data_IF_087523678139
#
_entry.id   IF_087523678139
#
_cell.length_a   1.000
_cell.length_b   1.000
_cell.length_c   1.000
_cell.angle_alpha   90.00
_cell.angle_beta   90.00
_cell.angle_gamma   90.00
#
_symmetry.space_group_name_H-M   'P 1'
#
loop_
_entity.id
_entity.type
_entity.pdbx_description
1 polymer ?
#
# COMPACT_ATOMS: atom_id res chain seq x y z
N UNK A 1 47.35 10.31 -35.07
CA UNK A 1 46.48 11.26 -35.10
C UNK A 1 45.07 10.62 -35.40
N UNK A 2 44.69 9.59 -35.78
CA UNK A 2 43.09 9.51 -35.56
C UNK A 2 42.89 8.93 -34.68
N UNK A 3 43.98 8.12 -34.09
CA UNK A 3 43.01 7.11 -32.52
C UNK A 3 43.05 8.04 -31.60
N UNK A 4 43.51 9.37 -31.52
CA UNK A 4 43.70 10.26 -30.56
C UNK A 4 42.18 10.99 -30.27
N UNK A 5 41.44 11.39 -31.68
CA UNK A 5 40.40 12.00 -32.03
C UNK A 5 38.61 10.70 -31.69
N UNK A 6 39.19 9.41 -31.62
CA UNK A 6 38.04 8.56 -31.32
C UNK A 6 38.24 8.28 -29.79
N UNK A 7 39.23 8.80 -29.38
CA UNK A 7 39.04 9.00 -27.57
C UNK A 7 38.52 10.11 -26.75
N UNK A 8 38.95 11.35 -27.69
CA UNK A 8 38.16 12.49 -27.03
C UNK A 8 36.62 12.26 -27.65
N UNK A 9 35.64 12.00 -28.16
CA UNK A 9 34.29 11.35 -28.52
C UNK A 9 33.92 10.62 -27.49
N UNK A 10 34.44 10.12 -26.54
CA UNK A 10 33.79 9.09 -25.57
C UNK A 10 33.58 10.19 -24.25
N UNK A 11 34.68 11.46 -24.37
CA UNK A 11 34.69 12.37 -23.62
C UNK A 11 33.47 13.62 -23.90
N UNK A 12 32.48 13.78 -24.82
CA UNK A 12 31.89 14.98 -25.28
C UNK A 12 30.72 14.27 -24.52
N UNK A 13 29.99 14.10 -23.06
CA UNK A 13 28.82 14.00 -22.90
C UNK A 13 28.39 15.34 -22.66
N UNK A 14 27.43 15.20 -23.29
CA UNK A 14 26.56 16.76 -23.79
C UNK A 14 25.08 16.40 -22.28
N UNK A 15 25.61 16.87 -21.50
CA UNK A 15 23.90 17.23 -20.48
C UNK A 15 22.83 17.66 -21.14
N UNK A 16 22.56 16.61 -21.71
CA UNK A 16 20.98 17.06 -22.26
C UNK A 16 19.85 16.97 -21.08
N UNK A 17 19.52 17.96 -20.72
CA UNK A 17 18.57 17.76 -19.07
C UNK A 17 16.96 17.28 -19.97
N UNK A 18 17.03 16.36 -20.30
CA UNK A 18 15.69 15.25 -20.44
C UNK A 18 15.11 15.47 -19.29
N UNK A 19 13.46 15.61 -19.25
CA UNK A 19 12.54 15.17 -17.82
C UNK A 19 13.08 13.86 -17.99
N UNK A 20 13.04 13.09 -16.73
CA UNK A 20 13.14 11.84 -16.50
C UNK A 20 11.64 12.01 -15.66
N UNK A 21 10.29 12.62 -16.53
CA UNK A 21 9.16 12.62 -15.90
C UNK A 21 8.49 11.98 -17.48
N UNK A 22 8.71 10.71 -17.74
CA UNK A 22 8.54 10.07 -18.74
C UNK A 22 6.84 9.65 -18.21
N UNK A 23 5.74 9.08 -19.24
CA UNK A 23 4.43 9.17 -18.57
C UNK A 23 3.99 10.09 -18.31
N UNK A 24 4.43 11.37 -18.15
CA UNK A 24 3.26 12.59 -18.23
C UNK A 24 2.79 13.14 -19.71
N UNK A 25 2.12 14.15 -19.65
CA UNK A 25 1.73 15.08 -20.77
C UNK A 25 2.64 16.49 -21.05
N UNK A 26 3.22 16.30 -22.15
CA UNK A 26 4.01 17.36 -22.28
C UNK A 26 3.56 18.72 -22.16
N UNK A 27 2.13 18.86 -22.33
CA UNK A 27 1.50 20.12 -21.29
C UNK A 27 1.44 19.79 -19.83
N UNK A 28 1.62 19.41 -19.41
CA UNK A 28 1.68 19.54 -17.71
C UNK A 28 2.92 20.89 -17.42
N UNK A 29 2.77 21.71 -16.75
CA UNK A 29 3.59 22.80 -16.07
C UNK A 29 3.80 22.10 -14.78
N UNK A 30 5.14 21.87 -14.73
CA UNK A 30 5.41 21.68 -13.44
C UNK A 30 6.32 22.97 -12.25
N UNK A 31 5.93 23.22 -11.27
CA UNK A 31 6.45 24.03 -10.40
C UNK A 31 7.07 23.29 -9.33
N UNK A 32 7.92 23.89 -8.30
CA UNK A 32 8.50 23.18 -7.43
C UNK A 32 8.10 24.15 -5.88
N UNK A 33 8.34 23.56 -4.84
CA UNK A 33 8.98 24.29 -3.21
C UNK A 33 10.39 23.30 -2.93
N UNK A 34 11.00 24.51 -2.91
CA UNK A 34 12.66 23.58 -2.35
C UNK A 34 12.57 24.37 -0.94
N UNK A 35 12.56 23.16 0.03
CA UNK A 35 13.13 23.37 1.68
C UNK A 35 14.61 22.91 1.70
N UNK A 36 15.23 23.18 3.06
CA UNK A 36 16.23 22.09 3.27
C UNK A 36 15.61 20.92 3.54
N UNK A 37 14.65 20.40 3.95
CA UNK A 37 13.97 19.01 4.31
C UNK A 37 13.74 18.40 3.20
N UNK A 38 12.88 18.96 1.95
CA UNK A 38 12.60 18.47 1.04
C UNK A 38 12.09 19.21 -0.17
N UNK A 39 12.16 18.87 -1.52
CA UNK A 39 12.00 19.50 -2.72
C UNK A 39 10.66 18.63 -2.96
N UNK A 40 9.15 19.53 -3.09
CA UNK A 40 7.94 19.33 -3.41
C UNK A 40 7.82 19.35 -5.24
N UNK A 41 7.65 18.65 -5.92
CA UNK A 41 7.79 19.17 -7.50
C UNK A 41 6.02 18.40 -8.04
N UNK A 42 5.70 19.54 -8.61
CA UNK A 42 3.96 19.59 -8.66
C UNK A 42 3.38 20.27 -9.97
N UNK A 43 2.55 19.68 -10.58
CA UNK A 43 1.48 20.11 -11.29
C UNK A 43 0.94 21.89 -11.15
N UNK A 44 1.55 22.54 -11.72
CA UNK A 44 0.47 23.91 -12.08
C UNK A 44 -0.96 23.82 -11.85
N UNK A 45 -1.74 24.38 -10.45
CA UNK A 45 -2.47 24.47 -9.88
C UNK A 45 -2.81 23.37 -8.22
N UNK A 46 -1.52 22.71 -8.06
CA UNK A 46 -1.54 22.14 -6.39
C UNK A 46 -0.65 22.65 -5.62
N UNK A 47 -0.23 23.87 -5.93
CA UNK A 47 0.18 24.98 -4.64
C UNK A 47 -0.14 24.77 -3.73
N UNK A 48 -1.72 24.94 -2.68
CA UNK A 48 -1.70 24.52 -1.84
C UNK A 48 -1.57 23.37 -1.13
N UNK A 49 -2.24 22.22 -1.64
CA UNK A 49 -1.17 20.87 -1.70
C UNK A 49 -0.02 20.59 -1.13
N UNK A 50 0.79 20.91 -1.85
CA UNK A 50 2.18 20.84 -2.38
C UNK A 50 2.57 21.84 -0.83
N UNK A 51 2.57 23.04 -0.87
CA UNK A 51 2.91 23.62 0.47
C UNK A 51 2.23 22.78 1.82
N UNK A 52 1.55 22.22 2.25
CA UNK A 52 0.91 21.49 3.32
C UNK A 52 1.99 20.33 3.05
N UNK A 53 2.30 19.65 1.91
CA UNK A 53 3.08 18.76 2.28
C UNK A 53 4.11 19.00 2.24
N UNK A 54 4.86 20.15 1.48
CA UNK A 54 6.24 20.51 2.37
C UNK A 54 6.76 20.54 3.82
N UNK A 55 5.23 21.44 4.54
CA UNK A 55 5.23 21.72 5.86
C UNK A 55 5.21 20.65 6.57
N UNK A 56 4.58 19.61 6.67
CA UNK A 56 4.26 17.86 7.35
C UNK A 56 5.74 17.24 7.28
N UNK A 57 6.05 17.36 5.95
CA UNK A 57 7.69 16.95 6.33
C UNK A 57 8.55 17.55 6.80
N UNK A 58 8.12 18.56 6.96
CA UNK A 58 9.51 19.70 7.84
C UNK A 58 9.20 19.24 9.06
N UNK A 59 7.71 19.58 9.46
CA UNK A 59 7.69 19.10 11.09
C UNK A 59 7.90 17.58 11.48
N UNK A 60 7.62 16.26 10.27
CA UNK A 60 8.14 15.04 10.70
C UNK A 60 9.31 14.86 10.83
N UNK A 61 10.73 16.03 9.86
CA UNK A 61 11.69 15.23 10.36
C UNK A 61 12.43 16.34 11.53
N UNK A 62 12.00 17.63 12.12
CA UNK A 62 11.88 17.70 13.46
C UNK A 62 11.61 17.21 14.34
N UNK A 63 10.23 16.76 14.52
CA UNK A 63 9.77 15.96 15.88
C UNK A 63 9.76 14.58 16.04
N UNK A 64 10.81 13.80 14.82
CA UNK A 64 10.93 12.48 14.77
C UNK A 64 10.87 11.67 16.22
N UNK A 65 9.67 11.48 16.70
CA UNK A 65 9.01 10.85 17.83
C UNK A 65 9.67 9.27 17.86
N UNK A 66 9.39 8.58 17.17
CA UNK A 66 9.58 7.14 16.73
C UNK A 66 11.41 7.04 16.10
N UNK A 67 12.55 7.53 16.37
CA UNK A 67 13.75 7.68 15.48
C UNK A 67 14.24 6.32 15.16
N UNK A 68 15.03 5.89 14.40
CA UNK A 68 15.85 5.34 13.79
C UNK A 68 17.05 5.40 13.61
N UNK A 69 17.27 6.78 14.32
CA UNK A 69 18.80 7.10 14.34
C UNK A 69 18.61 8.94 13.65
N UNK A 70 19.46 9.64 13.43
CA UNK A 70 19.89 10.87 13.56
C UNK A 70 19.92 11.32 11.87
N UNK A 71 20.12 10.13 10.58
CA UNK A 71 20.58 10.49 9.72
C UNK A 71 19.20 11.08 8.83
N UNK A 72 19.66 11.93 8.19
CA UNK A 72 18.69 12.93 7.53
C UNK A 72 19.03 13.00 6.00
N UNK A 73 17.80 12.83 5.10
CA UNK A 73 18.52 12.65 3.27
C UNK A 73 17.12 13.58 2.70
N UNK A 74 17.75 14.95 2.53
CA UNK A 74 16.70 15.20 1.55
C UNK A 74 16.27 14.79 0.29
N UNK A 75 15.18 14.49 -0.20
CA UNK A 75 14.41 13.75 -1.36
C UNK A 75 13.29 15.01 -2.08
N UNK A 76 13.18 14.55 -3.28
CA UNK A 76 12.62 15.28 -4.32
C UNK A 76 11.54 14.12 -4.14
N UNK A 77 10.12 14.71 -4.23
CA UNK A 77 8.57 14.43 -3.96
C UNK A 77 8.14 14.44 -4.96
N UNK A 78 7.35 14.14 -6.21
CA UNK A 78 6.70 14.75 -7.13
C UNK A 78 5.07 14.28 -7.32
N UNK A 79 4.49 14.78 -7.39
CA UNK A 79 2.71 14.60 -7.45
C UNK A 79 2.48 14.54 -8.71
N UNK A 80 1.39 13.06 -9.16
CA UNK A 80 0.63 12.52 -10.02
C UNK A 80 -0.29 12.54 -9.84
N UNK A 81 -0.91 13.72 -10.23
CA UNK A 81 -2.80 14.09 -10.60
C UNK A 81 -3.48 13.39 -11.16
N UNK A 82 -2.95 12.89 -12.40
CA UNK A 82 -3.46 12.24 -13.56
C UNK A 82 -4.11 10.85 -13.26
N UNK A 83 -3.36 9.90 -12.45
CA UNK A 83 -4.11 8.91 -11.97
C UNK A 83 -5.42 8.58 -11.40
N UNK A 84 -5.98 7.79 -11.50
CA UNK A 84 -7.30 6.91 -10.41
C UNK A 84 -7.17 6.47 -9.67
N UNK A 85 -5.94 5.32 -9.55
CA UNK A 85 -5.77 4.70 -8.19
C UNK A 85 -4.63 5.17 -7.42
N UNK A 86 -4.93 5.28 -6.24
CA UNK A 86 -4.34 5.81 -4.53
C UNK A 86 -3.44 5.09 -4.82
N UNK A 87 -1.88 5.32 -4.26
CA UNK A 87 -0.58 5.13 -4.51
C UNK A 87 0.36 5.95 -3.97
N UNK A 88 1.64 5.91 -3.10
CA UNK A 88 2.39 6.73 -3.07
C UNK A 88 4.01 5.55 -2.95
N UNK A 89 4.64 6.12 -3.03
CA UNK A 89 6.55 5.09 -2.72
C UNK A 89 7.53 6.06 -2.78
N UNK A 90 8.23 5.35 -1.58
CA UNK A 90 9.70 5.98 -1.96
C UNK A 90 10.38 5.13 -2.44
N UNK A 91 11.31 5.37 -4.04
CA UNK A 91 12.81 5.23 -4.28
C UNK A 91 13.89 5.61 -4.12
N UNK A 92 14.76 4.40 -3.91
CA UNK A 92 16.39 4.58 -3.74
C UNK A 92 16.63 4.77 -5.04
N UNK A 93 16.70 4.50 -6.35
CA UNK A 93 17.38 4.67 -7.25
C UNK A 93 15.97 4.61 -8.71
N UNK A 94 15.96 6.31 -9.35
CA UNK A 94 16.72 7.10 -8.47
C UNK A 94 16.23 7.35 -6.87
N UNK A 95 17.06 8.21 -5.98
CA UNK A 95 16.26 8.60 -4.68
C UNK A 95 15.29 9.92 -5.27
N UNK A 96 13.76 9.16 -5.13
CA UNK A 96 13.02 10.31 -4.68
C UNK A 96 11.62 9.56 -4.51
N UNK A 97 10.92 10.61 -4.20
CA UNK A 97 9.25 9.79 -3.87
C UNK A 97 7.97 10.33 -4.85
N UNK A 98 6.86 9.51 -5.28
CA UNK A 98 5.87 10.13 -5.92
C UNK A 98 4.77 10.01 -5.16
N UNK A 99 3.98 10.62 -5.10
CA UNK A 99 2.30 10.56 -4.80
C UNK A 99 0.98 10.59 -5.62
N UNK A 100 0.73 9.59 -5.96
CA UNK A 100 -0.48 9.54 -6.38
C UNK A 100 -1.52 9.85 -5.92
N UNK A 101 -2.16 11.45 -5.96
CA UNK A 101 -2.98 12.45 -5.24
C UNK A 101 -4.15 12.11 -5.13
N UNK A 102 -4.69 11.08 -6.01
CA UNK A 102 -6.15 10.30 -6.11
C UNK A 102 -6.02 9.49 -4.92
N UNK A 103 -7.58 10.09 -4.03
CA UNK A 103 -7.46 9.37 -2.64
C UNK A 103 -8.15 8.42 -2.93
N UNK A 104 -8.03 6.89 -1.99
CA UNK A 104 -9.20 6.05 -2.33
C UNK A 104 -10.12 6.11 -1.45
N UNK A 105 -11.15 5.96 -2.43
CA UNK A 105 -12.44 5.75 -1.93
C UNK A 105 -13.70 5.47 -1.08
N UNK A 106 -12.73 4.02 -0.69
CA UNK A 106 -13.28 3.51 0.90
C UNK A 106 -12.71 4.40 2.02
N UNK A 107 -13.75 4.87 2.47
CA UNK A 107 -13.35 5.27 3.94
C UNK A 107 -12.87 4.51 5.10
N UNK A 108 -13.06 2.80 4.64
CA UNK A 108 -12.82 1.90 5.82
C UNK A 108 -11.52 1.67 5.72
N UNK A 109 -10.57 1.98 4.25
CA UNK A 109 -8.97 2.27 4.53
C UNK A 109 -8.43 3.14 4.32
N UNK A 110 -8.96 4.56 4.27
CA UNK A 110 -8.35 5.65 5.06
C UNK A 110 -8.16 6.05 6.62
N UNK A 111 -9.82 5.71 6.95
CA UNK A 111 -10.26 6.65 7.96
C UNK A 111 -10.88 8.69 7.42
N UNK A 112 -10.87 9.04 7.92
CA UNK A 112 -10.84 10.60 8.04
C UNK A 112 -9.75 11.07 7.74
N UNK A 113 -8.62 10.66 7.66
CA UNK A 113 -7.37 11.54 7.00
C UNK A 113 -7.70 12.49 6.31
N UNK A 114 -7.05 13.50 5.37
CA UNK A 114 -6.36 14.35 4.42
C UNK A 114 -5.24 13.17 3.81
N UNK A 115 -5.53 12.85 2.80
CA UNK A 115 -4.79 11.31 1.57
C UNK A 115 -3.58 11.76 1.62
N UNK A 116 -2.81 13.57 1.17
CA UNK A 116 -1.90 14.00 1.48
C UNK A 116 -0.74 14.02 2.39
N UNK A 117 -1.46 13.96 2.91
CA UNK A 117 -1.14 14.18 4.75
C UNK A 117 -0.59 12.50 4.84
N UNK A 118 -1.69 11.82 5.10
CA UNK A 118 -1.20 10.17 5.21
C UNK A 118 -0.24 9.78 4.40
N UNK A 119 -0.13 10.10 3.45
CA UNK A 119 1.16 9.78 2.46
C UNK A 119 2.19 10.66 2.91
N UNK A 120 1.92 11.97 3.68
CA UNK A 120 3.29 12.50 4.01
C UNK A 120 4.13 11.76 5.43
N UNK A 121 2.96 11.29 5.97
CA UNK A 121 3.62 10.34 7.12
C UNK A 121 4.14 9.50 6.84
N UNK A 122 3.27 8.33 5.77
CA UNK A 122 3.78 7.09 5.65
C UNK A 122 4.80 7.01 4.54
N UNK A 123 5.35 7.80 3.91
CA UNK A 123 6.66 7.92 2.71
C UNK A 123 7.14 8.36 3.03
N UNK A 124 7.31 9.67 4.11
CA UNK A 124 8.33 10.13 4.59
C UNK A 124 9.20 9.31 6.00
N UNK A 125 8.38 8.28 6.02
CA UNK A 125 8.72 7.48 7.15
C UNK A 125 10.48 6.31 6.02
N UNK A 126 9.25 5.83 5.32
CA UNK A 126 10.49 5.30 4.20
C UNK A 126 12.38 6.04 3.91
N UNK A 127 11.19 7.69 4.14
CA UNK A 127 12.94 8.66 3.32
C UNK A 127 13.32 8.42 5.14
N UNK A 128 12.91 8.21 5.77
CA UNK A 128 14.14 8.16 7.62
C UNK A 128 14.80 6.86 7.55
N UNK A 129 13.81 5.75 7.25
CA UNK A 129 14.66 3.82 7.17
C UNK A 129 15.61 3.82 6.15
N UNK A 130 14.63 4.48 4.56
CA UNK A 130 16.56 4.51 3.97
C UNK A 130 17.85 5.33 4.31
N UNK A 131 17.45 6.83 4.80
CA UNK A 131 18.14 7.42 5.27
C UNK A 131 19.59 6.74 6.71
N UNK A 132 18.46 5.93 7.18
CA UNK A 132 19.20 5.08 8.26
C UNK A 132 19.90 4.00 7.93
N UNK A 133 19.35 3.47 7.16
CA UNK A 133 19.82 2.36 6.42
C UNK A 133 21.18 1.98 5.14
N UNK A 134 21.42 3.31 5.20
CA UNK A 134 22.59 3.42 4.33
C UNK A 134 24.24 3.39 5.34
N UNK A 135 24.60 2.15 5.91
CA UNK A 135 25.45 1.99 6.69
C UNK A 135 25.98 0.49 6.82
N UNK A 136 27.14 0.41 7.51
CA UNK A 136 28.25 -0.84 7.38
C UNK A 136 27.89 -1.47 6.03
N UNK A 137 27.99 -2.88 5.81
CA UNK A 137 27.63 -2.98 4.35
C UNK A 137 26.59 -3.03 3.71
N UNK A 138 25.19 -2.21 4.05
CA UNK A 138 24.67 -1.58 3.03
C UNK A 138 25.32 -0.22 2.41
N UNK A 139 26.20 0.61 2.49
CA UNK A 139 26.80 1.64 2.40
C UNK A 139 27.90 1.20 1.62
N UNK A 140 28.63 0.20 2.09
CA UNK A 140 29.61 -0.63 0.84
C UNK A 140 29.29 -0.92 -0.30
N UNK A 141 27.61 -1.70 -0.17
CA UNK A 141 27.33 -2.03 -1.63
C UNK A 141 26.71 -0.77 -2.25
N UNK A 142 26.33 0.66 -1.26
CA UNK A 142 25.74 1.87 -2.39
C UNK A 142 27.08 2.70 -3.05
N UNK A 143 28.29 2.20 -2.43
CA UNK A 143 28.91 2.60 -2.88
C UNK A 143 29.65 2.14 -4.36
N UNK A 144 29.43 0.32 -4.21
CA UNK A 144 29.93 -0.55 -5.40
C UNK A 144 28.93 0.06 -6.83
N UNK A 145 27.63 -0.46 -6.10
CA UNK A 145 26.42 -0.83 -7.00
C UNK A 145 25.55 0.79 -6.61
N UNK A 146 25.91 1.92 -6.22
CA UNK A 146 25.22 3.19 -6.45
C UNK A 146 24.26 2.71 -5.72
N UNK A 147 22.51 3.54 -6.01
CA UNK A 147 21.75 3.32 -4.85
C UNK A 147 20.73 1.64 -5.08
N UNK A 148 20.67 1.41 -6.66
CA UNK A 148 20.66 0.00 -6.58
C UNK A 148 21.07 -1.15 -5.63
N UNK A 149 22.32 -0.87 -4.98
CA UNK A 149 23.16 -1.13 -4.20
C UNK A 149 23.06 -1.32 -2.92
N UNK A 150 22.04 -0.34 -2.53
CA UNK A 150 22.44 0.00 -1.55
C UNK A 150 20.50 -0.78 -1.07
N UNK A 151 19.50 -0.75 -2.26
CA UNK A 151 18.50 -0.94 -2.09
C UNK A 151 18.09 -2.71 -1.99
N UNK A 152 19.38 -3.21 -2.70
CA UNK A 152 19.67 -4.92 -2.69
C UNK A 152 19.94 -5.38 -1.29
N UNK A 153 20.97 -4.46 -0.87
CA UNK A 153 21.18 -4.65 0.44
C UNK A 153 20.14 -4.56 1.71
N UNK A 154 19.61 -3.52 1.90
CA UNK A 154 18.14 -3.69 2.69
C UNK A 154 17.14 -4.24 2.14
N UNK A 155 16.78 -5.15 1.33
CA UNK A 155 16.01 -5.39 0.82
C UNK A 155 15.96 -6.76 1.50
N UNK A 156 17.61 -7.43 1.30
CA UNK A 156 18.17 -9.28 1.95
C UNK A 156 18.51 -9.13 3.12
N UNK A 157 18.36 -7.58 3.99
CA UNK A 157 19.33 -7.77 5.86
C UNK A 157 17.58 -7.63 6.53
N UNK A 158 16.57 -6.26 5.79
CA UNK A 158 15.29 -6.07 6.66
C UNK A 158 14.12 -6.82 5.75
N UNK A 159 13.22 -7.93 6.64
CA UNK A 159 11.99 -7.77 5.56
C UNK A 159 10.82 -6.58 5.50
N UNK A 160 10.77 -6.88 4.34
CA UNK A 160 9.42 -5.72 3.63
C UNK A 160 8.49 -5.20 4.73
N UNK A 161 7.73 -6.33 5.71
CA UNK A 161 6.65 -6.09 6.77
C UNK A 161 7.59 -5.15 7.37
N UNK A 162 7.94 -5.30 7.61
CA UNK A 162 9.08 -3.42 8.43
C UNK A 162 9.30 -2.70 8.28
N UNK A 163 9.65 -2.90 7.02
CA UNK A 163 9.26 -1.28 6.47
C UNK A 163 7.76 -0.78 6.46
N UNK A 164 7.19 -1.61 5.77
CA UNK A 164 5.33 -1.00 5.83
C UNK A 164 4.97 -1.04 7.19
N UNK A 165 5.01 -2.01 7.91
CA UNK A 165 4.70 -2.10 9.61
C UNK A 165 4.83 -0.94 10.33
N UNK A 166 6.00 -0.50 9.94
CA UNK A 166 6.87 0.63 11.24
C UNK A 166 6.37 2.15 10.41
N UNK A 167 5.86 2.11 8.99
CA UNK A 167 5.22 3.10 8.10
C UNK A 167 3.98 3.47 9.12
N UNK A 168 3.08 2.09 9.03
CA UNK A 168 2.01 2.32 9.49
C UNK A 168 1.76 2.45 11.03
N UNK A 169 3.08 2.36 12.12
CA UNK A 169 3.43 2.54 13.16
C UNK A 169 3.16 4.17 13.37
N UNK A 170 4.05 4.66 12.50
CA UNK A 170 4.16 6.08 12.03
C UNK A 170 2.75 7.06 11.76
N UNK A 171 2.56 6.35 10.81
CA UNK A 171 0.49 7.19 10.44
C UNK A 171 0.05 6.92 12.13
N UNK A 172 -0.01 5.73 12.75
CA UNK A 172 -0.54 5.82 13.91
C UNK A 172 -0.11 6.50 14.98
N UNK A 173 1.08 6.79 14.71
CA UNK A 173 1.84 7.95 16.16
C UNK A 173 1.32 9.41 15.28
N UNK A 174 1.43 9.50 14.48
CA UNK A 174 1.33 11.14 13.99
C UNK A 174 -0.45 11.61 13.29
N UNK A 175 -1.41 10.42 13.43
CA UNK A 175 -2.43 10.91 13.21
C UNK A 175 -3.63 10.18 14.18
N UNK A 176 -5.08 10.68 14.21
CA UNK A 176 -5.69 10.20 15.04
C UNK A 176 -6.59 9.22 14.56
N UNK A 177 -6.22 9.02 13.00
CA UNK A 177 -6.86 7.81 12.31
C UNK A 177 -5.81 7.38 11.63
N UNK A 178 -4.34 7.27 11.61
CA UNK A 178 -3.29 6.18 11.20
C UNK A 178 -4.34 4.88 11.14
N UNK A 179 -3.99 3.96 10.21
CA UNK A 179 -4.42 2.57 10.10
C UNK A 179 -4.63 1.66 10.92
N UNK A 180 -3.26 1.32 12.03
CA UNK A 180 -3.32 1.01 13.14
C UNK A 180 -4.73 0.81 14.27
N UNK A 181 -5.33 1.98 13.71
CA UNK A 181 -6.71 2.41 14.77
C UNK A 181 -7.47 1.97 13.61
N UNK A 182 -7.62 1.62 12.40
CA UNK A 182 -8.98 1.16 11.52
C UNK A 182 -9.78 0.12 12.03
N UNK A 183 -10.56 -0.60 12.40
CA UNK A 183 -10.79 -1.60 13.24
C UNK A 183 -10.92 -2.72 11.71
N UNK A 184 -10.86 -2.56 10.33
CA UNK A 184 -10.66 -3.11 8.87
C UNK A 184 -9.34 -3.33 9.29
N UNK A 185 -8.49 -2.59 9.55
CA UNK A 185 -7.12 -2.96 9.33
C UNK A 185 -6.56 -4.01 9.71
N UNK A 186 -6.76 -4.52 10.96
CA UNK A 186 -6.73 -5.72 12.19
C UNK A 186 -7.81 -6.77 11.77
N UNK A 187 -8.99 -6.57 11.16
CA UNK A 187 -10.15 -7.69 11.07
C UNK A 187 -9.43 -8.99 10.42
N UNK A 188 -8.30 -8.80 9.84
CA UNK A 188 -7.90 -10.34 8.90
C UNK A 188 -7.53 -11.16 9.54
N UNK A 189 -6.70 -10.54 10.69
CA UNK A 189 -6.40 -11.65 12.00
C UNK A 189 -6.94 -12.03 12.73
N UNK A 190 -8.19 -10.94 12.94
CA UNK A 190 -9.40 -11.67 14.20
C UNK A 190 -9.59 -12.38 13.49
N UNK A 191 -10.13 -12.42 12.13
CA UNK A 191 -10.70 -13.59 11.57
C UNK A 191 -10.18 -14.76 11.82
N UNK A 192 -8.68 -14.78 11.23
CA UNK A 192 -7.75 -15.56 11.65
C UNK A 192 -8.26 -16.55 12.99
N UNK A 193 -8.05 -16.04 14.09
CA UNK A 193 -8.77 -16.70 15.20
C UNK A 193 -10.05 -16.63 15.96
N UNK A 194 -10.88 -15.92 15.08
CA UNK A 194 -12.26 -16.56 15.15
C UNK A 194 -12.72 -17.96 14.37
N UNK A 195 -11.88 -18.27 13.60
CA UNK A 195 -11.86 -19.21 12.37
C UNK A 195 -10.76 -20.18 12.98
N UNK A 196 -9.97 -20.71 14.12
CA UNK A 196 -9.19 -21.19 14.76
C UNK A 196 -8.19 -21.54 13.46
N UNK A 197 -7.43 -20.37 12.91
CA UNK A 197 -6.69 -20.74 11.90
C UNK A 197 -5.50 -20.29 12.68
N UNK A 198 -4.17 -21.38 12.90
CA UNK A 198 -2.88 -21.01 13.02
C UNK A 198 -2.04 -21.05 12.15
N UNK A 199 -1.89 -19.74 11.73
CA UNK A 199 -0.18 -19.91 10.52
C UNK A 199 1.02 -19.53 11.39
N UNK A 200 2.11 -20.33 10.68
CA UNK A 200 3.21 -19.48 10.97
C UNK A 200 3.95 -18.69 10.22
N UNK A 201 4.84 -18.14 10.55
CA UNK A 201 5.10 -16.84 10.33
C UNK A 201 5.93 -16.26 8.60
N UNK A 202 6.43 -18.20 8.20
CA UNK A 202 6.41 -18.32 6.76
C UNK A 202 5.31 -18.12 5.87
N UNK A 203 3.69 -18.62 6.47
CA UNK A 203 2.56 -18.54 6.01
C UNK A 203 2.14 -17.40 6.09
N UNK A 204 2.20 -16.20 6.74
CA UNK A 204 1.99 -15.08 6.47
C UNK A 204 2.83 -14.23 6.27
N UNK A 205 4.12 -14.13 6.12
CA UNK A 205 5.16 -13.32 5.41
C UNK A 205 4.82 -13.07 3.60
N UNK A 206 4.93 -14.80 3.59
CA UNK A 206 5.04 -14.82 2.01
C UNK A 206 3.43 -15.11 1.41
N UNK A 207 2.37 -15.18 1.70
CA UNK A 207 1.07 -15.23 1.78
C UNK A 207 0.56 -16.72 1.29
N UNK A 208 -0.43 -16.50 0.39
CA UNK A 208 -1.22 -17.55 -0.12
C UNK A 208 -2.21 -17.39 -1.33
N UNK A 209 -2.03 -18.03 -2.39
CA UNK A 209 -3.24 -18.52 -3.40
C UNK A 209 -4.41 -19.17 -2.89
N UNK A 210 -4.25 -19.64 -2.12
CA UNK A 210 -5.33 -20.89 -1.26
C UNK A 210 -6.21 -20.54 -0.63
N UNK A 211 -5.40 -19.95 0.70
CA UNK A 211 -5.46 -19.66 2.08
C UNK A 211 -5.86 -18.20 2.29
N UNK A 212 -6.95 -17.70 3.15
CA UNK A 212 -6.77 -16.52 3.17
C UNK A 212 -5.31 -15.42 4.38
N UNK A 213 -4.92 -14.80 3.63
CA UNK A 213 -3.42 -14.09 4.62
C UNK A 213 -3.26 -12.88 4.54
N UNK A 214 -4.04 -12.58 5.71
CA UNK A 214 -3.81 -10.85 5.58
C UNK A 214 -2.49 -10.33 5.22
N UNK A 215 -2.30 -9.32 4.84
CA UNK A 215 -1.48 -8.59 4.02
C UNK A 215 -0.43 -8.42 5.19
N UNK A 216 1.32 -7.78 4.79
CA UNK A 216 2.54 -7.77 5.48
C UNK A 216 2.62 -6.26 5.95
N UNK A 217 1.54 -5.59 5.64
CA UNK A 217 1.07 -4.24 6.29
C UNK A 217 0.59 -4.24 7.70
N UNK A 218 -0.66 -5.29 7.88
CA UNK A 218 -1.02 -5.54 8.84
C UNK A 218 0.28 -6.16 9.87
N UNK A 219 0.69 -7.35 9.28
CA UNK A 219 1.79 -8.21 10.06
C UNK A 219 2.83 -7.64 10.52
N UNK A 220 3.16 -6.53 9.66
CA UNK A 220 4.34 -5.78 9.95
C UNK A 220 4.06 -4.71 11.06
N UNK A 221 2.99 -4.32 11.40
CA UNK A 221 2.27 -3.34 12.40
C UNK A 221 2.21 -4.00 13.32
N UNK A 222 1.74 -5.13 13.76
CA UNK A 222 1.45 -5.99 15.03
C UNK A 222 2.69 -5.89 15.33
N UNK A 223 3.92 -6.68 14.77
CA UNK A 223 5.24 -7.12 15.36
C UNK A 223 6.00 -5.69 15.43
N UNK A 224 5.62 -4.75 14.98
CA UNK A 224 6.57 -3.60 15.47
C UNK A 224 5.88 -2.76 16.20
N UNK A 225 5.01 -2.73 16.47
CA UNK A 225 3.99 -2.43 17.70
C UNK A 225 4.26 -2.92 19.05
N UNK A 226 3.96 -4.34 18.96
CA UNK A 226 4.63 -5.22 19.98
C UNK A 226 5.83 -5.30 20.43
N UNK A 227 6.88 -5.04 19.68
CA UNK A 227 8.45 -4.36 19.74
C UNK A 227 8.45 -3.53 20.54
N UNK A 228 7.56 -2.74 20.48
CA UNK A 228 7.73 -1.25 21.25
C UNK A 228 7.01 -1.35 22.17
N UNK A 229 6.03 -1.95 22.99
CA UNK A 229 5.80 -2.40 23.61
C UNK A 229 6.29 -3.22 24.70
N UNK A 230 6.80 -4.13 24.27
CA UNK A 230 7.69 -4.88 25.01
C UNK A 230 9.42 -4.57 25.36
N UNK A 231 9.78 -3.92 24.60
CA UNK A 231 11.12 -3.86 24.46
C UNK A 231 11.82 -2.29 24.35
N UNK A 232 10.43 -1.04 24.49
CA UNK A 232 10.85 0.10 24.00
C UNK A 232 10.97 0.79 22.73
N UNK A 233 10.94 1.92 23.05
CA UNK A 233 11.03 2.67 21.74
C UNK A 233 12.00 2.80 20.88
N UNK A 234 13.25 2.33 21.52
CA UNK A 234 14.40 2.54 20.75
C UNK A 234 15.07 1.18 20.35
N UNK A 235 14.07 -0.01 20.55
CA UNK A 235 14.23 -1.36 19.97
C UNK A 235 14.27 -1.62 18.51
N UNK A 236 13.53 -0.75 17.80
CA UNK A 236 13.62 -1.05 16.10
C UNK A 236 14.92 -0.36 15.69
N UNK A 237 15.36 1.23 16.20
CA UNK A 237 16.48 1.52 15.91
C UNK A 237 17.83 0.41 15.86
N UNK A 238 17.84 -0.17 17.17
CA UNK A 238 18.84 -1.43 17.43
C UNK A 238 19.09 -2.04 16.48
N UNK A 239 17.57 -2.74 16.44
CA UNK A 239 17.62 -4.10 15.55
C UNK A 239 17.88 -3.81 13.85
N UNK A 240 17.40 -2.97 13.35
CA UNK A 240 17.34 -2.27 11.85
C UNK A 240 18.99 -1.45 12.14
N UNK A 241 19.85 -1.24 12.98
CA UNK A 241 21.09 -0.75 12.52
C UNK A 241 22.17 -1.89 12.19
N UNK A 242 22.09 -3.09 13.39
CA UNK A 242 22.51 -3.80 12.93
C UNK A 242 22.59 -4.71 11.82
N UNK A 243 20.76 -4.55 11.24
CA UNK A 243 20.48 -5.90 10.53
C UNK A 243 21.37 -5.08 9.13
N UNK A 244 20.46 -3.65 9.03
CA UNK A 244 21.68 -3.04 7.82
C UNK A 244 23.44 -2.96 7.93
N UNK A 245 23.53 -2.66 8.79
CA UNK A 245 24.90 -3.00 9.18
C UNK A 245 25.47 -4.42 9.07
N UNK A 246 25.13 -5.56 8.75
CA UNK A 246 25.07 -6.68 8.26
C UNK A 246 25.75 -7.42 9.67
N UNK A 247 25.49 -6.98 10.66
CA UNK A 247 26.00 -7.39 12.10
C UNK A 247 24.89 -8.43 12.99
N UNK A 248 25.40 -9.97 12.68
CA UNK A 248 26.01 -10.41 11.98
C UNK A 248 25.36 -10.73 10.34
N UNK A 249 26.40 -11.28 9.70
CA UNK A 249 26.03 -11.00 8.46
C UNK A 249 25.23 -12.62 8.08
N UNK A 250 25.06 -13.23 8.68
CA UNK A 250 23.61 -14.67 8.38
C UNK A 250 22.69 -13.89 9.07
N UNK A 251 21.40 -14.03 8.32
CA UNK A 251 20.19 -13.97 8.83
C UNK A 251 19.91 -12.39 10.06
N UNK A 252 20.81 -11.40 9.13
CA UNK A 252 21.30 -10.14 10.32
C UNK A 252 19.92 -9.87 10.70
N UNK A 253 18.69 -9.75 10.31
CA UNK A 253 17.80 -9.27 11.16
C UNK A 253 17.08 -10.29 12.52
N UNK A 254 16.74 -11.31 11.99
CA UNK A 254 16.67 -12.52 13.02
C UNK A 254 17.49 -12.23 14.09
N UNK A 255 19.09 -12.13 13.82
CA UNK A 255 20.26 -12.13 14.85
C UNK A 255 20.01 -11.25 15.59
N UNK A 256 19.99 -9.73 15.07
CA UNK A 256 20.14 -8.80 15.79
C UNK A 256 18.71 -8.74 16.49
N UNK A 257 17.31 -8.80 16.28
CA UNK A 257 16.33 -9.20 17.01
C UNK A 257 17.00 -9.93 18.11
N UNK A 258 17.23 -11.25 17.92
CA UNK A 258 17.77 -11.82 19.17
C UNK A 258 18.70 -11.39 20.02
N UNK A 259 19.52 -10.85 19.60
CA UNK A 259 20.94 -10.06 20.43
C UNK A 259 19.93 -8.89 21.15
N UNK A 260 19.04 -8.00 20.89
CA UNK A 260 18.39 -7.16 21.07
C UNK A 260 16.78 -7.28 22.28
N UNK A 261 16.67 -8.43 21.78
CA UNK A 261 15.67 -8.84 22.71
C UNK A 261 15.51 -10.00 23.94
N UNK A 262 16.99 -10.50 23.04
CA UNK A 262 17.00 -12.04 24.38
C UNK A 262 16.27 -13.30 23.59
N UNK A 263 15.25 -12.54 22.45
CA UNK A 263 14.14 -14.24 21.94
C UNK A 263 14.98 -14.50 20.57
N UNK A 264 14.48 -15.96 20.20
CA UNK A 264 14.37 -16.35 19.05
C UNK A 264 13.60 -15.56 17.92
N UNK A 265 13.88 -15.31 16.85
CA UNK A 265 12.50 -14.83 16.07
C UNK A 265 11.68 -15.54 15.93
N UNK A 266 11.61 -16.86 15.80
CA UNK A 266 9.93 -17.41 15.95
C UNK A 266 9.36 -17.46 17.44
N UNK A 267 9.90 -17.52 18.34
CA UNK A 267 9.36 -17.07 19.73
C UNK A 267 9.11 -15.53 19.88
N UNK A 268 9.78 -14.63 19.12
CA UNK A 268 9.14 -13.25 19.39
C UNK A 268 7.90 -13.29 18.87
N UNK A 269 7.71 -13.72 16.91
CA UNK A 269 6.48 -13.63 16.59
C UNK A 269 5.58 -14.70 17.35
N UNK A 270 5.48 -15.74 17.98
CA UNK A 270 4.87 -16.32 18.82
C UNK A 270 4.13 -15.63 20.02
N UNK A 271 5.29 -14.88 20.55
CA UNK A 271 5.00 -14.12 21.70
C UNK A 271 3.76 -12.93 21.46
N UNK A 272 4.22 -12.17 20.50
CA UNK A 272 3.69 -11.31 19.39
C UNK A 272 2.00 -11.35 19.28
N UNK A 273 1.75 -12.94 18.34
CA UNK A 273 0.82 -13.29 18.05
C UNK A 273 -0.21 -13.88 19.23
N UNK A 274 0.07 -14.29 19.88
CA UNK A 274 -0.42 -15.00 21.46
C UNK A 274 -0.35 -13.53 22.25
N UNK A 275 -0.22 -12.31 21.80
CA UNK A 275 -0.44 -11.38 22.85
C UNK A 275 -1.62 -10.82 22.11
N UNK A 276 -1.78 -10.39 21.09
CA UNK A 276 -3.20 -9.85 20.75
C UNK A 276 -4.09 -11.33 20.19
N UNK A 277 -3.78 -12.31 20.19
CA UNK A 277 -4.92 -13.40 20.33
C UNK A 277 -5.69 -12.94 21.75
N UNK A 278 -4.75 -12.96 22.88
CA UNK A 278 -5.34 -12.65 23.99
C UNK A 278 -5.92 -11.42 24.69
N UNK A 279 -5.76 -10.79 24.00
CA UNK A 279 -6.48 -8.87 23.81
C UNK A 279 -8.24 -9.43 22.90
N UNK A 280 -7.81 -9.78 21.64
CA UNK A 280 -9.08 -10.47 20.64
C UNK A 280 -10.28 -11.02 21.27
N UNK A 281 -10.08 -11.98 22.50
CA UNK A 281 -10.49 -13.32 22.53
C UNK A 281 -11.93 -12.23 23.16
N UNK A 282 -12.91 -12.54 22.41
CA UNK A 282 -14.25 -12.46 22.71
C UNK A 282 -15.07 -13.46 22.52
N UNK A 283 -16.40 -13.59 23.87
CA UNK A 283 -17.39 -14.53 23.72
C UNK A 283 -17.99 -15.07 22.09
N UNK A 284 -17.43 -15.99 22.01
CA UNK A 284 -18.06 -16.72 21.05
C UNK A 284 -19.41 -16.66 21.00
N UNK A 285 -20.13 -15.28 20.10
CA UNK A 285 -21.30 -15.15 20.11
C UNK A 285 -22.01 -15.39 19.21
N UNK A 286 -23.44 -16.41 18.94
CA UNK A 286 -24.44 -16.65 18.25
C UNK A 286 -23.97 -17.63 17.10
N UNK A 287 -24.93 -18.29 16.34
CA UNK A 287 -24.63 -19.24 15.43
C UNK A 287 -25.42 -18.27 14.30
N UNK A 288 -24.26 -17.67 13.42
CA UNK A 288 -24.76 -17.28 12.13
C UNK A 288 -24.99 -17.79 10.80
N UNK A 289 -26.09 -18.03 10.53
CA UNK A 289 -26.33 -18.74 9.18
C UNK A 289 -26.24 -18.19 7.95
N UNK A 290 -25.12 -18.27 7.46
CA UNK A 290 -24.78 -18.40 5.95
C UNK A 290 -25.55 -18.32 4.80
N UNK A 291 -25.44 -17.80 4.05
CA UNK A 291 -26.11 -17.58 2.94
C UNK A 291 -25.74 -17.90 1.61
N UNK A 292 -24.39 -17.91 1.51
CA UNK A 292 -23.04 -18.42 1.00
C UNK A 292 -22.22 -20.33 1.03
N UNK A 293 -22.31 -20.92 0.03
CA UNK A 293 -21.20 -21.88 0.38
C UNK A 293 -19.80 -21.92 0.92
N UNK A 294 -19.28 -22.49 1.59
CA UNK A 294 -18.43 -22.19 1.56
C UNK A 294 -17.25 -23.47 1.14
N UNK A 295 -16.23 -22.78 0.01
CA UNK A 295 -15.21 -23.88 -1.09
C UNK A 295 -13.78 -23.90 -0.53
N UNK A 296 -13.98 -25.03 -0.66
CA UNK A 296 -12.43 -25.51 0.09
C UNK A 296 -11.25 -24.97 -0.99
N UNK A 297 -10.56 -24.52 -0.42
CA UNK A 297 -9.36 -24.16 -0.81
C UNK A 297 -9.38 -22.81 -1.66
N UNK A 298 -10.37 -22.07 -1.29
CA UNK A 298 -10.65 -21.36 -1.96
C UNK A 298 -10.62 -20.12 -1.05
N UNK A 299 -10.56 -18.76 -1.32
CA UNK A 299 -11.12 -17.38 -0.50
C UNK A 299 -11.83 -16.44 -1.64
N UNK A 300 -13.24 -16.13 -0.89
CA UNK A 300 -14.09 -16.02 -2.09
C UNK A 300 -15.22 -15.02 -1.18
N UNK A 301 -14.80 -14.01 -1.75
CA UNK A 301 -15.51 -12.79 -1.18
C UNK A 301 -16.99 -12.03 -1.42
N UNK A 302 -17.98 -11.91 -1.02
CA UNK A 302 -19.41 -11.18 -1.31
C UNK A 302 -19.45 -9.90 -1.27
N UNK A 303 -19.23 -8.95 -2.04
CA UNK A 303 -19.19 -7.81 -1.94
C UNK A 303 -20.52 -7.34 -2.17
N UNK A 304 -20.86 -5.71 -1.51
CA UNK A 304 -21.83 -5.01 -1.84
C UNK A 304 -23.04 -5.41 -2.36
N UNK A 305 -23.87 -6.20 -1.03
CA UNK A 305 -24.81 -6.84 -1.18
C UNK A 305 -26.24 -6.09 -2.03
N UNK A 306 -27.24 -6.50 -2.73
CA UNK A 306 -28.57 -5.97 -3.39
C UNK A 306 -29.32 -6.68 -3.02
N UNK A 307 -30.94 -5.74 -2.22
CA UNK A 307 -31.70 -7.04 -2.59
C UNK A 307 -32.81 -6.75 -4.04
N UNK A 308 -32.89 -7.60 -4.58
CA UNK A 308 -34.03 -7.64 -5.74
C UNK A 308 -35.12 -7.76 -5.52
N UNK A 309 -36.05 -7.21 -6.43
CA UNK A 309 -37.44 -7.25 -6.34
C UNK A 309 -38.12 -9.06 -6.05
N UNK A 310 -37.53 -9.96 -6.60
CA UNK A 310 -37.70 -11.48 -6.35
C UNK A 310 -37.05 -11.97 -5.81
N UNK A 311 -36.49 -10.99 -4.63
CA UNK A 311 -36.05 -12.02 -3.49
C UNK A 311 -34.49 -12.73 -3.51
N UNK A 312 -34.13 -12.58 -4.38
CA UNK A 312 -32.61 -12.73 -4.83
C UNK A 312 -31.58 -11.59 -4.26
N UNK A 313 -30.59 -11.71 -3.99
CA UNK A 313 -29.38 -10.63 -3.12
C UNK A 313 -28.37 -11.01 -4.83
N UNK A 314 -28.84 -9.68 -5.19
CA UNK A 314 -27.22 -9.15 -6.16
C UNK A 314 -26.00 -8.74 -5.11
N UNK A 315 -24.83 -9.65 -6.01
CA UNK A 315 -23.28 -9.38 -5.35
C UNK A 315 -22.61 -9.63 -6.12
N UNK A 316 -21.34 -8.61 -5.90
CA UNK A 316 -20.13 -8.97 -6.87
C UNK A 316 -19.22 -9.72 -5.71
N UNK A 317 -18.63 -11.04 -6.41
CA UNK A 317 -18.11 -12.12 -5.92
C UNK A 317 -16.38 -11.68 -6.53
N UNK A 318 -15.75 -11.74 -5.63
CA UNK A 318 -14.62 -12.03 -5.98
C UNK A 318 -13.36 -13.53 -5.56
N UNK A 319 -12.74 -13.62 -6.41
CA UNK A 319 -11.93 -15.39 -5.60
C UNK A 319 -10.75 -15.48 -5.97
N UNK A 320 -9.87 -16.69 -5.29
CA UNK A 320 -8.41 -16.75 -6.03
C UNK A 320 -8.67 -17.61 -7.09
N UNK A 321 -9.91 -17.91 -7.47
CA UNK A 321 -9.99 -19.03 -8.80
C UNK A 321 -10.71 -18.77 -9.84
N UNK A 322 -11.38 -17.23 -9.66
CA UNK A 322 -12.26 -16.90 -11.21
C UNK A 322 -12.05 -15.27 -11.03
N UNK A 323 -12.41 -14.47 -12.04
CA UNK A 323 -12.26 -13.11 -11.97
C UNK A 323 -12.92 -12.76 -11.38
N UNK A 324 -13.24 -11.21 -10.84
CA UNK A 324 -14.93 -10.55 -10.19
C UNK A 324 -16.07 -10.68 -11.59
N UNK A 325 -16.74 -11.02 -11.07
CA UNK A 325 -18.37 -10.98 -11.61
C UNK A 325 -19.25 -10.79 -10.95
N UNK A 326 -20.17 -10.14 -11.26
CA UNK A 326 -21.87 -10.14 -10.62
C UNK A 326 -22.27 -11.41 -10.27
N UNK A 327 -23.10 -11.92 -9.35
CA UNK A 327 -24.29 -12.47 -9.19
C UNK A 327 -25.49 -12.66 -8.62
N UNK A 328 -26.06 -13.34 -8.85
CA UNK A 328 -27.28 -13.39 -8.17
C UNK A 328 -27.52 -14.65 -7.08
N UNK A 329 -27.39 -13.91 -5.79
CA UNK A 329 -28.08 -15.18 -4.98
C UNK A 329 -29.27 -15.53 -4.80
N UNK A 330 -29.70 -16.54 -4.89
CA UNK A 330 -31.40 -17.05 -4.83
C UNK A 330 -31.37 -17.20 -2.98
N UNK A 331 -33.13 -17.03 -2.85
CA UNK A 331 -33.16 -17.57 -1.75
C UNK A 331 -32.74 -19.21 -1.18
N UNK A 332 -32.84 -19.98 -1.81
CA UNK A 332 -32.49 -21.38 -2.10
C UNK A 332 -30.54 -21.37 -1.65
N UNK A 333 -30.23 -20.46 -1.67
CA UNK A 333 -28.14 -20.08 -1.60
C UNK A 333 -27.81 -20.44 -2.95
N UNK A 334 -28.91 -20.66 -4.19
CA UNK A 334 -27.52 -20.83 -5.41
C UNK A 334 -27.55 -19.62 -6.27
N UNK A 335 -26.20 -19.67 -6.53
CA UNK A 335 -25.93 -19.05 -7.19
C UNK A 335 -25.94 -18.86 -8.81
N UNK A 336 -26.38 -17.56 -9.22
CA UNK A 336 -26.48 -17.38 -10.85
C UNK A 336 -25.60 -16.27 -11.25
N UNK A 337 -24.36 -16.52 -12.36
CA UNK A 337 -23.46 -15.60 -12.40
C UNK A 337 -24.24 -14.70 -13.83
N UNK A 338 -24.55 -13.26 -13.40
CA UNK A 338 -25.00 -12.30 -14.32
C UNK A 338 -23.68 -12.04 -15.35
N UNK A 339 -22.50 -11.45 -15.22
CA UNK A 339 -21.65 -10.84 -15.89
C UNK A 339 -20.40 -10.82 -15.55
N UNK A 340 -19.19 -10.73 -15.86
CA UNK A 340 -18.10 -10.41 -16.04
C UNK A 340 -17.72 -8.75 -15.28
N UNK A 341 -17.27 -8.36 -14.49
CA UNK A 341 -17.30 -6.99 -13.63
C UNK A 341 -15.58 -7.05 -14.95
N UNK A 342 -15.76 -5.10 -14.91
CA UNK A 342 -14.46 -4.71 -16.12
C UNK A 342 -13.40 -4.34 -14.77
N UNK A 343 -12.12 -4.48 -15.08
CA UNK A 343 -11.61 -3.70 -14.37
C UNK A 343 -11.48 -2.58 -13.63
N UNK A 344 -11.19 -2.36 -11.90
CA UNK A 344 -11.99 -1.45 -11.97
C UNK A 344 -10.86 -1.32 -10.32
N UNK A 345 -10.70 0.07 -10.00
CA UNK A 345 -9.91 0.35 -9.04
C UNK A 345 -10.59 -0.15 -7.95
N UNK A 346 -11.87 0.43 -8.00
CA UNK A 346 -13.00 0.12 -6.77
C UNK A 346 -13.68 -0.75 -6.47
N UNK A 347 -14.15 -1.67 -5.69
CA UNK A 347 -15.01 -3.22 -5.97
C UNK A 347 -16.63 -2.14 -6.15
N UNK A 348 -16.71 -1.11 -5.19
CA UNK A 348 -17.89 -1.00 -5.71
C UNK A 348 -18.61 -0.82 -6.93
N UNK A 349 -19.98 -0.92 -6.95
CA UNK A 349 -21.09 -0.49 -7.40
C UNK A 349 -22.45 -0.20 -6.96
N UNK A 350 -23.38 0.44 -7.66
CA UNK A 350 -24.60 0.19 -7.51
C UNK A 350 -25.47 -0.34 -8.56
N UNK A 351 -27.07 -0.24 -7.86
CA UNK A 351 -28.08 -1.09 -8.85
C UNK A 351 -29.47 -0.81 -7.92
N UNK A 352 -30.35 -0.23 -9.29
CA UNK A 352 -31.20 -0.30 -8.86
C UNK A 352 -32.62 -0.40 -10.32
N UNK A 353 -33.34 -1.38 -10.12
CA UNK A 353 -34.16 -1.65 -11.07
C UNK A 353 -33.82 -2.50 -12.61
N UNK A 354 -33.05 -3.49 -11.98
CA UNK A 354 -32.13 -4.54 -12.74
C UNK A 354 -31.40 -4.12 -13.72
N UNK A 355 -30.52 -2.72 -13.14
CA UNK A 355 -29.25 -2.25 -14.03
C UNK A 355 -28.95 -1.81 -12.80
N UNK A 356 -27.31 -2.01 -13.12
CA UNK A 356 -26.37 -1.91 -12.53
C UNK A 356 -25.35 -0.92 -13.02
N UNK A 357 -24.55 0.28 -12.21
CA UNK A 357 -23.38 0.63 -12.63
C UNK A 357 -22.19 0.98 -11.69
N UNK A 358 -21.02 1.21 -12.50
CA UNK A 358 -20.04 1.25 -11.61
C UNK A 358 -18.84 1.83 -12.43
N UNK A 359 -17.41 2.63 -11.99
CA UNK A 359 -16.32 3.02 -12.60
C UNK A 359 -15.42 1.90 -12.40
N UNK A 360 -15.48 1.41 -14.19
CA UNK A 360 -14.16 0.91 -14.76
C UNK A 360 -13.08 1.25 -15.16
N UNK A 361 -11.58 1.07 -14.45
CA UNK A 361 -10.54 1.24 -15.49
C UNK A 361 -10.17 1.55 -16.16
N UNK A 362 -9.41 2.90 -16.67
CA UNK A 362 -9.51 2.98 -18.18
C UNK A 362 -8.20 3.94 -18.72
N UNK A 363 -6.80 2.77 -18.84
CA UNK A 363 -5.65 3.63 -19.21
C UNK A 363 -5.84 4.68 -20.40
N UNK A 364 -4.89 5.77 -20.14
CA UNK A 364 -4.15 6.51 -21.46
C UNK A 364 -3.42 5.42 -22.16
N UNK A 365 -3.84 5.66 -23.39
CA UNK A 365 -2.66 4.68 -24.86
C UNK A 365 -1.61 5.26 -24.85
N UNK A 366 -0.81 6.33 -23.88
CA UNK A 366 0.12 7.09 -24.62
C UNK A 366 1.31 7.27 -23.25
N UNK A 367 0.35 7.74 -22.41
CA UNK A 367 0.73 8.33 -21.06
C UNK A 367 0.70 7.42 -19.83
N UNK A 368 1.84 6.92 -19.09
CA UNK A 368 1.41 6.26 -18.37
C UNK A 368 1.49 6.16 -16.85
N UNK A 369 1.00 7.60 -16.44
CA UNK A 369 1.02 8.48 -15.53
C UNK A 369 -0.19 9.18 -16.03
N UNK A 370 -1.09 8.68 -16.59
CA UNK A 370 -2.06 9.46 -16.86
C UNK A 370 -3.54 8.31 -17.03
N UNK A 371 -4.73 8.07 -16.51
CA UNK A 371 -5.66 7.32 -16.66
C UNK A 371 -6.88 7.99 -16.38
N UNK A 372 -8.10 7.19 -16.49
CA UNK A 372 -9.49 7.19 -16.60
C UNK A 372 -10.17 6.69 -15.65
N UNK A 373 -11.59 6.66 -15.59
CA UNK A 373 -12.33 5.96 -15.33
C UNK A 373 -13.65 6.15 -16.18
N UNK A 374 -14.61 4.62 -16.79
CA UNK A 374 -15.09 5.18 -16.97
C UNK A 374 -16.62 4.46 -16.89
N UNK A 375 -17.78 5.24 -16.73
CA UNK A 375 -19.13 4.95 -15.95
C UNK A 375 -19.96 3.59 -16.91
N UNK A 376 -19.60 2.88 -16.19
CA UNK A 376 -20.33 1.41 -17.29
C UNK A 376 -21.79 1.58 -16.35
N UNK A 377 -22.43 1.26 -17.61
CA UNK A 377 -24.30 0.64 -17.28
C UNK A 377 -24.39 -0.63 -17.60
N UNK A 378 -24.93 -1.57 -16.53
CA UNK A 378 -25.25 -2.95 -16.97
C UNK A 378 -26.86 -3.29 -16.94
N UNK A 379 -27.21 -4.05 -17.81
CA UNK A 379 -28.87 -4.22 -17.84
C UNK A 379 -28.83 -5.52 -17.81
N UNK A 380 -29.17 -5.90 -16.80
CA UNK A 380 -29.15 -7.76 -16.00
C UNK A 380 -30.56 -8.10 -16.98
N UNK A 381 -31.41 -7.76 -17.52
CA UNK A 381 -32.68 -8.50 -18.04
C UNK A 381 -32.05 -8.69 -19.78
N UNK A 382 -31.34 -7.62 -20.23
CA UNK A 382 -30.60 -7.68 -21.53
C UNK A 382 -29.46 -8.06 -21.84
N UNK A 383 -28.42 -7.80 -20.87
CA UNK A 383 -27.25 -8.46 -21.00
C UNK A 383 -26.57 -7.30 -21.66
N UNK A 384 -27.33 -6.00 -21.74
CA UNK A 384 -26.47 -5.31 -22.59
C UNK A 384 -25.31 -4.35 -21.82
N UNK A 385 -24.19 -3.92 -22.33
CA UNK A 385 -23.20 -2.80 -21.60
C UNK A 385 -23.29 -1.51 -22.53
N UNK A 386 -23.59 -0.47 -21.84
CA UNK A 386 -23.55 1.09 -22.01
C UNK A 386 -22.26 1.23 -21.04
N UNK A 387 -21.32 2.60 -22.35
CA UNK A 387 -20.26 3.68 -21.12
C UNK A 387 -21.29 4.82 -21.25
N UNK A 388 -21.61 4.88 -20.33
CA UNK A 388 -22.37 6.11 -20.08
C UNK A 388 -21.62 7.82 -20.10
N UNK A 389 -19.95 7.12 -19.32
CA UNK A 389 -19.27 7.96 -19.67
C UNK A 389 -17.63 7.90 -19.83
N UNK A 390 -16.90 8.34 -20.51
CA UNK A 390 -15.42 7.72 -20.94
C UNK A 390 -14.55 8.82 -20.49
N UNK A 391 -13.24 8.61 -20.82
CA UNK A 391 -12.33 9.26 -19.99
C UNK A 391 -12.48 10.56 -19.02
N UNK A 392 -13.08 10.37 -18.12
CA UNK A 392 -13.79 10.62 -16.96
C UNK A 392 -13.01 10.73 -15.93
N UNK A 393 -12.98 11.50 -15.00
CA UNK A 393 -12.84 10.85 -13.31
C UNK A 393 -13.73 10.80 -12.61
N UNK A 394 -14.99 10.06 -12.70
CA UNK A 394 -16.14 10.01 -11.49
C UNK A 394 -15.68 8.56 -11.17
N UNK A 395 -15.78 8.79 -9.72
CA UNK A 395 -15.94 7.77 -8.53
C UNK A 395 -17.55 7.46 -8.26
N UNK A 396 -17.35 6.17 -7.70
CA UNK A 396 -18.45 5.94 -6.73
C UNK A 396 -20.14 6.18 -6.95
N UNK A 397 -20.52 5.93 -8.67
CA UNK A 397 -21.35 6.12 -9.61
C UNK A 397 -23.38 5.27 -8.73
N UNK A 398 -23.88 5.90 -8.56
CA UNK A 398 -24.82 5.59 -8.13
C UNK A 398 -26.00 5.54 -8.75
N UNK A 399 -27.31 5.25 -9.14
CA UNK A 399 -28.68 5.06 -9.64
C UNK A 399 -29.57 5.51 -8.32
N UNK A 400 -29.79 6.91 -8.11
CA UNK A 400 -30.81 7.10 -7.29
C UNK A 400 -32.31 6.56 -7.64
N UNK A 401 -32.84 6.43 -6.11
CA UNK A 401 -33.77 5.69 -6.34
C UNK A 401 -35.28 6.46 -6.44
#
# INVERSE_FOLDING_TARGET
MRSIYFFLLFFVSIEINAQEFGGNTPSTKWRQINTDTVRVVYPEGMEKSAKQVAEWVHVLQAKDLSSLGGKTRKISLVFQNQNTFSNAYVGLAPWRSEFYNTAPQDPFILGATDWNKNLAIHEYRHVQQYSNFNKGFSHVASILLGQQGQALANAAAIPDWFFEGDAVYNETLHSNQGRGRLPLFQAGFQSLLLADKKYNYQQLRNGSLRFYTPNHYSLGYLLVAYGRKMYGNDIWQKITSDAAAYKPFFYPFQNALKKHTGKKFEQFYQDAMGFYQTQWKQPSDSSVQWITALEKNNVTDYLYPYPTATGATLVLKKSYKKIPAFYLIQPDGKEQRIATKQIAVDDQYSYNNGRLVYAAYQPDARWGNRDFNQLVLFDIATGNTEIIAAKSRYFSPDIAH
#
